data_IF_238395409555
#
_entry.id   IF_238395409555
#
_cell.length_a   1.000
_cell.length_b   1.000
_cell.length_c   1.000
_cell.angle_alpha   90.00
_cell.angle_beta   90.00
_cell.angle_gamma   90.00
#
_symmetry.space_group_name_H-M   'P 1'
#
loop_
_entity.id
_entity.type
_entity.pdbx_description
1 polymer ?
#
# COMPACT_ATOMS: atom_id res chain seq x y z
N UNK A 1 15.73 -22.58 23.59
CA UNK A 1 16.06 -20.91 24.13
C UNK A 1 16.65 -20.64 22.82
N UNK A 2 15.47 -19.47 22.80
CA UNK A 2 16.28 -18.46 21.13
C UNK A 2 17.30 -17.95 21.66
N UNK A 3 18.73 -17.77 20.82
CA UNK A 3 19.89 -17.06 21.09
C UNK A 3 19.45 -15.43 20.65
N UNK A 4 19.51 -14.29 21.16
CA UNK A 4 19.32 -13.48 20.56
C UNK A 4 20.38 -12.56 20.49
N UNK A 5 21.02 -11.73 19.42
CA UNK A 5 22.18 -11.24 19.21
C UNK A 5 21.88 -10.03 18.90
N UNK A 6 22.60 -9.23 18.39
CA UNK A 6 22.90 -7.46 18.00
C UNK A 6 23.12 -7.60 16.49
N UNK A 7 22.13 -7.21 15.73
CA UNK A 7 22.14 -6.92 14.48
C UNK A 7 23.46 -6.76 13.76
N UNK A 8 23.94 -5.75 14.18
CA UNK A 8 25.33 -4.87 14.02
C UNK A 8 26.46 -5.76 13.63
N UNK A 9 26.47 -6.80 14.42
CA UNK A 9 27.47 -7.92 14.34
C UNK A 9 27.39 -9.15 13.43
N UNK A 10 26.21 -8.73 12.90
CA UNK A 10 26.23 -9.69 11.78
C UNK A 10 25.98 -8.79 10.37
N UNK A 11 26.14 -7.56 10.44
CA UNK A 11 26.52 -6.63 9.27
C UNK A 11 27.46 -6.37 8.87
N UNK A 12 27.47 -5.97 7.54
CA UNK A 12 29.13 -5.70 6.97
C UNK A 12 28.60 -4.17 6.43
N UNK A 13 27.49 -3.62 6.38
CA UNK A 13 26.92 -2.22 6.36
C UNK A 13 25.80 -2.02 7.28
N UNK A 14 25.69 -0.78 7.87
CA UNK A 14 24.19 -0.35 7.93
C UNK A 14 24.69 1.20 7.66
N UNK A 15 23.28 1.75 6.82
CA UNK A 15 24.09 3.08 6.45
C UNK A 15 21.94 3.59 6.07
N UNK A 16 22.24 5.19 5.68
CA UNK A 16 20.93 5.54 5.16
C UNK A 16 21.55 6.53 4.22
N UNK A 17 20.44 6.36 2.87
CA UNK A 17 20.64 7.40 1.91
C UNK A 17 20.55 8.99 2.12
N UNK A 18 20.08 9.65 1.42
CA UNK A 18 20.38 11.52 1.42
C UNK A 18 19.31 12.24 0.89
N UNK A 19 18.60 13.09 1.37
CA UNK A 19 17.92 13.59 0.32
C UNK A 19 18.43 14.46 -0.87
N UNK A 20 18.19 14.34 -2.11
CA UNK A 20 18.77 14.61 -3.79
C UNK A 20 18.44 16.02 -3.61
N UNK A 21 17.25 16.88 -3.25
CA UNK A 21 17.05 18.14 -3.39
C UNK A 21 18.51 19.35 -2.42
N UNK A 22 18.61 19.01 -1.46
CA UNK A 22 20.03 19.46 -0.85
C UNK A 22 21.42 18.88 -1.35
N UNK A 23 21.34 18.22 -2.31
CA UNK A 23 22.59 17.96 -3.26
C UNK A 23 22.41 18.49 -4.22
N UNK A 24 21.58 19.15 -4.68
CA UNK A 24 21.34 20.00 -6.44
C UNK A 24 20.84 18.51 -7.12
N UNK A 25 20.08 17.53 -7.14
CA UNK A 25 19.55 16.67 -7.98
C UNK A 25 18.00 16.93 -7.92
N UNK A 26 17.45 16.94 -8.86
CA UNK A 26 16.05 17.05 -9.29
C UNK A 26 15.41 15.40 -9.71
N UNK A 27 14.32 15.30 -9.19
CA UNK A 27 13.26 14.01 -9.83
C UNK A 27 13.49 13.83 -11.45
N UNK A 28 13.87 13.48 -12.17
CA UNK A 28 13.59 13.17 -13.48
C UNK A 28 12.78 11.74 -14.00
N UNK A 29 11.92 12.04 -15.33
CA UNK A 29 10.97 11.05 -16.04
C UNK A 29 12.32 10.08 -17.01
N UNK A 30 13.35 9.49 -16.55
CA UNK A 30 14.13 8.74 -17.39
C UNK A 30 14.52 7.68 -16.94
N UNK A 31 13.94 6.46 -16.77
CA UNK A 31 14.19 4.80 -16.71
C UNK A 31 15.20 4.35 -16.87
N UNK A 32 16.09 5.01 -18.26
CA UNK A 32 17.55 4.39 -18.03
C UNK A 32 18.61 4.93 -17.04
N UNK A 33 18.04 6.10 -16.14
CA UNK A 33 18.96 6.30 -14.84
C UNK A 33 18.89 5.71 -13.38
N UNK A 34 18.94 6.26 -12.73
CA UNK A 34 19.12 5.68 -11.36
C UNK A 34 17.50 5.60 -10.68
N UNK A 35 17.15 4.66 -10.23
CA UNK A 35 15.98 4.18 -9.63
C UNK A 35 16.44 4.68 -8.06
N UNK A 36 15.03 5.87 -7.74
CA UNK A 36 15.25 6.44 -6.41
C UNK A 36 14.32 5.72 -5.41
N UNK A 37 14.72 4.80 -4.51
CA UNK A 37 14.02 4.02 -3.80
C UNK A 37 13.47 4.99 -2.25
N UNK A 38 12.72 4.92 -2.10
CA UNK A 38 12.13 6.13 -0.74
C UNK A 38 11.52 5.24 -0.21
N UNK A 39 11.04 5.59 1.62
CA UNK A 39 10.09 5.07 2.07
C UNK A 39 8.51 4.54 1.72
N UNK A 40 8.10 5.55 0.82
CA UNK A 40 6.92 5.11 0.10
C UNK A 40 7.10 3.37 -0.81
N UNK A 41 8.21 3.46 -1.04
CA UNK A 41 8.43 1.79 -2.44
C UNK A 41 8.64 0.96 -1.37
N UNK A 42 9.14 0.83 0.14
CA UNK A 42 9.72 -0.04 0.94
C UNK A 42 8.16 -0.61 1.34
N UNK A 43 7.90 -1.69 1.23
CA UNK A 43 6.33 -2.11 1.58
C UNK A 43 6.95 -3.27 2.38
N UNK A 44 6.06 -4.16 3.32
CA UNK A 44 6.16 -5.12 3.97
C UNK A 44 6.61 -6.34 3.12
N UNK A 45 7.76 -6.65 2.98
CA UNK A 45 8.53 -7.99 2.57
C UNK A 45 8.89 -7.66 0.69
N UNK A 46 8.28 -6.35 0.03
CA UNK A 46 8.71 -6.37 -1.26
C UNK A 46 8.90 -4.39 -1.50
N UNK A 47 9.06 -4.35 -2.76
CA UNK A 47 9.85 -3.10 -2.64
C UNK A 47 8.32 -2.68 -4.35
N UNK A 48 7.61 -1.64 -3.99
CA UNK A 48 6.86 -1.23 -4.84
C UNK A 48 7.11 0.01 -5.80
N UNK A 49 7.26 -0.46 -6.91
CA UNK A 49 8.21 0.56 -8.18
C UNK A 49 6.65 1.12 -9.39
N UNK A 50 5.50 0.79 -8.67
CA UNK A 50 4.57 1.12 -9.44
C UNK A 50 4.26 2.73 -10.26
N UNK A 51 4.95 3.74 -9.11
CA UNK A 51 5.30 4.89 -9.31
C UNK A 51 6.62 5.44 -8.78
N UNK A 52 8.19 5.30 -9.89
CA UNK A 52 9.27 5.09 -9.64
C UNK A 52 9.72 6.27 -10.04
N UNK A 53 10.15 6.70 -9.15
CA UNK A 53 11.47 8.04 -8.93
C UNK A 53 12.66 7.87 -9.79
N UNK A 54 13.37 8.71 -10.32
CA UNK A 54 14.70 8.54 -10.94
C UNK A 54 15.37 9.74 -10.74
N UNK A 55 16.70 9.86 -11.14
CA UNK A 55 17.61 10.72 -10.95
C UNK A 55 18.75 10.67 -11.59
N UNK A 56 19.29 11.39 -11.93
CA UNK A 56 20.84 11.33 -12.70
C UNK A 56 21.57 10.30 -11.94
N UNK A 57 22.38 9.68 -12.93
CA UNK A 57 23.83 9.16 -12.38
C UNK A 57 24.76 9.42 -11.47
N UNK A 58 24.88 10.91 -11.30
CA UNK A 58 25.54 11.88 -10.76
C UNK A 58 25.28 11.43 -9.61
N UNK A 59 24.44 11.07 -9.18
CA UNK A 59 23.83 11.02 -7.65
C UNK A 59 24.87 10.20 -6.92
N UNK A 60 24.82 9.14 -7.40
CA UNK A 60 25.56 8.04 -6.79
C UNK A 60 27.09 8.49 -6.94
N UNK A 61 28.13 9.10 -7.40
CA UNK A 61 29.14 9.75 -7.42
C UNK A 61 29.19 10.35 -5.72
N UNK A 62 27.90 11.38 -5.68
CA UNK A 62 28.30 11.85 -3.91
C UNK A 62 27.68 10.89 -2.87
N UNK A 63 26.87 9.93 -3.22
CA UNK A 63 26.00 9.21 -2.26
C UNK A 63 26.47 7.76 -2.64
N UNK A 64 28.08 7.38 -2.29
CA UNK A 64 28.85 6.00 -2.47
C UNK A 64 28.29 4.71 -1.63
N UNK A 65 27.81 5.62 -0.40
CA UNK A 65 27.58 4.30 0.64
C UNK A 65 26.34 4.14 0.69
N UNK A 66 25.17 4.47 0.16
CA UNK A 66 23.39 4.62 -0.16
C UNK A 66 23.58 3.66 -1.29
N UNK A 67 24.60 3.09 -2.19
CA UNK A 67 24.50 2.69 -3.22
C UNK A 67 23.82 1.01 -3.28
N UNK A 68 22.81 0.98 -3.52
CA UNK A 68 21.46 -0.48 -3.68
C UNK A 68 22.78 -1.55 -3.82
N UNK A 69 22.93 -2.66 -3.63
CA UNK A 69 23.22 -4.05 -3.76
C UNK A 69 22.23 -5.37 -3.82
N UNK A 70 21.87 -6.11 -4.73
CA UNK A 70 20.97 -7.02 -4.49
C UNK A 70 21.41 -7.92 -3.52
N UNK A 71 20.28 -8.39 -2.71
CA UNK A 71 20.15 -8.84 -1.60
C UNK A 71 20.09 -7.85 -0.14
N UNK A 72 20.71 -6.67 -0.85
CA UNK A 72 20.42 -5.52 0.47
C UNK A 72 18.90 -5.87 0.87
N UNK A 73 18.63 -5.68 2.64
CA UNK A 73 17.47 -5.62 3.14
C UNK A 73 17.05 -4.16 3.69
N UNK A 74 16.25 -3.33 3.07
CA UNK A 74 15.92 -2.20 3.19
C UNK A 74 14.95 -2.06 4.96
N UNK A 75 14.48 -1.49 5.20
CA UNK A 75 14.13 -0.73 6.44
C UNK A 75 13.98 0.44 6.50
N UNK A 76 12.64 0.74 6.84
CA UNK A 76 11.93 2.29 6.86
C UNK A 76 12.23 3.13 8.38
N UNK A 77 13.12 4.17 8.47
CA UNK A 77 13.23 4.81 9.88
C UNK A 77 12.20 5.72 10.28
N UNK A 78 11.27 6.10 9.68
CA UNK A 78 10.46 7.58 10.00
C UNK A 78 9.10 7.43 9.61
N UNK A 79 8.52 7.85 10.23
CA UNK A 79 6.59 8.55 9.61
C UNK A 79 5.64 7.22 9.83
N UNK A 80 4.72 6.95 8.81
CA UNK A 80 3.76 6.21 9.26
C UNK A 80 4.32 4.50 8.76
N UNK A 81 5.24 4.77 7.84
CA UNK A 81 6.27 3.79 7.27
C UNK A 81 7.08 2.92 8.00
N UNK A 82 7.16 3.39 9.19
CA UNK A 82 8.33 2.94 10.07
C UNK A 82 8.26 1.46 10.47
N UNK A 83 9.15 0.84 10.28
CA UNK A 83 9.53 -0.60 10.57
C UNK A 83 8.69 -1.60 9.38
N UNK A 84 8.95 -1.32 8.46
CA UNK A 84 8.39 -1.79 7.04
C UNK A 84 9.89 -2.26 6.34
N UNK A 85 10.09 -3.62 6.41
CA UNK A 85 11.07 -4.05 5.68
C UNK A 85 10.76 -4.63 4.40
N UNK A 86 11.86 -4.73 3.76
CA UNK A 86 11.99 -5.10 2.16
C UNK A 86 13.26 -6.05 1.94
N UNK A 87 13.21 -6.78 0.83
CA UNK A 87 14.62 -7.51 0.28
C UNK A 87 14.90 -6.37 -1.21
N UNK A 88 16.17 -5.86 -1.29
CA UNK A 88 16.21 -4.94 -2.60
C UNK A 88 16.97 -6.23 -3.44
N UNK A 89 16.40 -6.86 -4.40
CA UNK A 89 16.51 -7.73 -5.87
C UNK A 89 16.20 -7.34 -7.31
N UNK A 90 15.99 -5.80 -7.40
CA UNK A 90 15.62 -5.56 -9.00
C UNK A 90 17.59 -5.20 -9.09
N UNK A 91 17.81 -5.21 -10.44
CA UNK A 91 18.36 -5.38 -11.54
C UNK A 91 18.69 -4.18 -12.16
N UNK A 92 18.53 -3.02 -11.19
CA UNK A 92 18.77 -1.84 -11.40
C UNK A 92 19.67 -1.04 -10.67
N UNK A 93 20.29 0.41 -10.94
CA UNK A 93 21.51 0.73 -10.38
C UNK A 93 20.48 1.66 -9.67
N UNK A 94 20.28 1.90 -8.09
CA UNK A 94 19.88 2.45 -7.38
C UNK A 94 20.12 2.78 -6.51
N UNK A 95 19.56 3.43 -5.33
CA UNK A 95 20.40 4.66 -4.14
C UNK A 95 18.46 5.02 -3.47
N UNK A 96 18.76 5.13 -2.39
CA UNK A 96 17.87 5.36 -1.56
C UNK A 96 17.99 6.87 -0.78
N UNK A 97 16.54 7.44 -0.04
CA UNK A 97 16.28 8.51 0.58
C UNK A 97 16.95 8.46 2.19
N UNK A 98 16.92 9.74 2.88
CA UNK A 98 17.46 9.49 3.94
C UNK A 98 16.63 8.56 5.19
N UNK A 99 15.18 8.34 4.87
CA UNK A 99 14.19 7.83 5.66
C UNK A 99 14.24 5.84 5.59
N UNK A 100 15.14 5.85 4.02
CA UNK A 100 15.42 4.30 4.25
C UNK A 100 16.59 3.66 4.81
N UNK A 101 17.06 2.81 5.72
CA UNK A 101 18.21 2.17 6.07
C UNK A 101 18.32 1.10 4.84
N UNK A 102 19.69 0.70 4.66
CA UNK A 102 20.09 -0.28 3.72
C UNK A 102 21.01 -1.20 5.13
N UNK A 103 20.20 -2.17 5.42
CA UNK A 103 21.34 -3.41 5.55
C UNK A 103 21.55 -4.32 5.13
N UNK A 104 22.86 -4.30 4.78
CA UNK A 104 24.04 -5.70 4.30
C UNK A 104 24.60 -6.64 5.27
N UNK A 105 23.77 -7.70 5.08
CA UNK A 105 24.34 -8.87 5.65
C UNK A 105 25.62 -9.70 5.66
N UNK A 106 26.19 -10.10 6.75
CA UNK A 106 27.19 -11.78 6.79
C UNK A 106 25.89 -12.62 6.31
N UNK A 107 27.00 -13.52 5.59
CA UNK A 107 26.79 -14.89 5.29
C UNK A 107 25.95 -15.93 6.39
N UNK A 108 26.23 -15.32 7.88
CA UNK A 108 25.67 -15.76 8.78
C UNK A 108 23.98 -15.93 9.04
N UNK A 109 23.52 -14.81 8.42
CA UNK A 109 22.01 -14.26 8.81
C UNK A 109 21.21 -14.58 7.10
N UNK A 110 20.31 -15.05 7.05
CA UNK A 110 19.46 -14.89 5.59
C UNK A 110 18.88 -13.67 6.01
N UNK A 111 18.78 -12.87 4.78
CA UNK A 111 17.98 -11.53 4.06
C UNK A 111 16.66 -11.99 4.24
N UNK A 112 15.77 -13.10 4.11
CA UNK A 112 14.37 -13.55 3.99
C UNK A 112 14.22 -13.43 5.52
N UNK A 113 14.57 -14.35 6.13
CA UNK A 113 14.68 -14.52 7.51
C UNK A 113 14.57 -13.03 8.36
N UNK A 114 15.40 -12.23 8.00
CA UNK A 114 15.20 -11.10 9.10
C UNK A 114 14.54 -9.89 8.25
N UNK A 115 13.96 -10.42 7.25
CA UNK A 115 13.18 -9.40 6.65
C UNK A 115 11.71 -9.53 6.86
N UNK A 116 11.33 -10.84 7.09
CA UNK A 116 10.14 -11.73 7.84
C UNK A 116 10.17 -10.74 9.18
N UNK A 117 11.30 -11.25 9.97
CA UNK A 117 11.07 -10.68 11.70
C UNK A 117 11.16 -9.11 11.71
N UNK A 118 11.62 -8.66 10.72
CA UNK A 118 11.67 -6.98 11.00
C UNK A 118 9.61 -6.57 10.89
N UNK A 119 9.60 -7.38 9.87
CA UNK A 119 7.76 -7.11 9.70
C UNK A 119 7.07 -7.70 10.45
N UNK A 120 7.50 -8.44 12.01
CA UNK A 120 6.53 -9.17 12.63
C UNK A 120 6.23 -8.06 13.79
N UNK A 121 4.71 -8.31 14.15
CA UNK A 121 4.64 -7.51 15.12
C UNK A 121 5.40 -7.51 16.35
N UNK A 122 5.99 -9.00 16.66
CA UNK A 122 7.09 -8.74 18.32
C UNK A 122 8.03 -7.96 17.79
N UNK A 123 8.73 -7.70 16.47
CA UNK A 123 9.65 -7.32 16.02
C UNK A 123 9.34 -5.56 16.30
N UNK A 124 8.48 -5.12 15.54
CA UNK A 124 7.79 -4.04 15.97
C UNK A 124 7.20 -3.24 17.38
N UNK A 125 6.90 -4.05 18.55
CA UNK A 125 6.90 -3.72 19.32
C UNK A 125 8.00 -3.59 20.25
N UNK A 126 9.71 -4.62 19.83
CA UNK A 126 10.46 -3.77 20.63
C UNK A 126 11.04 -2.23 19.96
N UNK A 127 11.07 -2.33 19.01
CA UNK A 127 11.55 -0.84 18.62
C UNK A 127 10.94 0.00 18.25
N UNK A 128 9.23 0.31 18.56
CA UNK A 128 8.41 1.11 18.38
C UNK A 128 8.42 1.53 20.16
N UNK A 129 8.15 0.79 21.29
CA UNK A 129 8.24 1.36 22.23
C UNK A 129 9.22 1.78 22.87
N UNK A 130 10.60 1.56 21.93
CA UNK A 130 11.76 2.66 22.99
C UNK A 130 11.37 4.08 21.33
N UNK A 131 10.80 4.47 21.18
CA UNK A 131 9.86 5.54 19.78
C UNK A 131 8.66 6.27 20.93
N UNK A 132 8.17 6.19 21.58
CA UNK A 132 7.32 6.42 22.24
C UNK A 132 7.47 8.11 22.85
N UNK A 133 8.58 8.11 23.33
CA UNK A 133 8.93 9.15 24.48
C UNK A 133 9.40 10.55 23.18
N UNK A 134 9.39 10.55 21.79
CA UNK A 134 9.58 11.48 21.09
C UNK A 134 8.73 11.84 19.74
N UNK A 135 8.24 13.29 19.88
CA UNK A 135 7.01 13.48 18.92
C UNK A 135 7.03 13.05 17.70
N UNK A 136 7.85 12.63 17.33
CA UNK A 136 7.52 11.70 15.82
C UNK A 136 8.42 10.96 16.00
N UNK A 137 7.87 9.80 15.32
CA UNK A 137 8.62 8.48 15.59
C UNK A 137 9.57 8.37 14.52
N UNK A 138 10.79 7.71 14.80
CA UNK A 138 11.91 7.92 14.02
C UNK A 138 13.23 6.84 14.58
N UNK A 139 13.36 6.19 13.86
CA UNK A 139 14.41 5.22 14.89
C UNK A 139 15.70 6.26 13.71
N UNK A 140 17.04 5.77 14.54
CA UNK A 140 18.49 6.29 14.17
C UNK A 140 19.35 4.53 13.95
N UNK A 141 20.32 5.09 13.51
CA UNK A 141 21.43 3.78 12.74
C UNK A 141 21.69 2.88 13.76
N UNK A 142 22.15 3.53 15.04
CA UNK A 142 22.33 2.52 16.17
C UNK A 142 21.61 1.86 16.73
N UNK A 143 20.31 2.10 16.79
CA UNK A 143 18.47 1.56 17.43
C UNK A 143 18.89 0.24 16.77
N UNK A 144 18.98 0.95 15.01
CA UNK A 144 19.06 -0.61 14.34
C UNK A 144 20.09 -1.34 14.60
N UNK A 145 21.42 -1.09 14.71
CA UNK A 145 22.98 -1.98 15.13
C UNK A 145 22.22 -2.68 16.55
N UNK A 146 21.63 -2.12 17.21
CA UNK A 146 21.36 -2.71 18.45
C UNK A 146 20.48 -3.77 18.99
N UNK A 147 19.47 -3.49 17.80
CA UNK A 147 17.97 -4.29 18.22
C UNK A 147 18.73 -5.89 17.95
N UNK A 148 18.05 -6.37 18.97
CA UNK A 148 17.69 -7.47 19.18
C UNK A 148 17.01 -8.66 18.18
N UNK A 149 17.97 -9.49 17.37
CA UNK A 149 17.52 -10.36 16.54
C UNK A 149 17.55 -11.99 17.17
N UNK A 150 16.15 -12.42 16.98
CA UNK A 150 16.67 -14.14 17.48
C UNK A 150 17.01 -14.83 16.59
N UNK A 151 18.43 -15.79 16.83
CA UNK A 151 19.21 -16.67 15.51
C UNK A 151 19.07 -17.90 16.30
N UNK A 152 18.20 -19.17 15.31
CA UNK A 152 18.16 -20.47 16.05
C UNK A 152 19.39 -20.63 15.79
N UNK A 153 19.89 -21.59 16.66
CA UNK A 153 21.12 -22.10 16.54
C UNK A 153 21.68 -23.23 15.85
N UNK A 154 20.55 -24.03 15.08
CA UNK A 154 20.96 -24.36 13.64
C UNK A 154 20.80 -23.20 12.43
N UNK A 155 21.94 -23.85 11.40
CA UNK A 155 22.03 -22.91 10.28
C UNK A 155 20.85 -23.11 9.53
N UNK A 156 19.88 -24.50 9.28
CA UNK A 156 18.83 -24.83 8.77
C UNK A 156 17.75 -24.12 8.87
N UNK A 157 17.55 -24.19 10.12
CA UNK A 157 16.45 -23.10 10.84
C UNK A 157 15.85 -22.01 10.27
N UNK A 158 16.53 -21.18 9.82
CA UNK A 158 16.15 -20.12 9.75
C UNK A 158 15.64 -20.42 7.96
N UNK A 159 16.29 -21.16 7.05
CA UNK A 159 15.52 -21.31 5.83
C UNK A 159 14.25 -22.26 6.11
N UNK A 160 13.95 -23.05 7.17
CA UNK A 160 12.69 -24.10 7.00
C UNK A 160 12.08 -23.14 7.60
N UNK A 161 12.37 -22.04 8.71
CA UNK A 161 11.33 -20.74 9.29
C UNK A 161 10.83 -20.09 7.60
N UNK A 162 11.66 -19.62 6.84
CA UNK A 162 10.82 -18.81 5.90
C UNK A 162 10.13 -19.51 5.07
N UNK A 163 10.95 -20.80 4.72
CA UNK A 163 9.75 -21.89 3.96
C UNK A 163 7.95 -21.91 4.48
N UNK A 164 8.47 -22.28 5.78
CA UNK A 164 6.83 -22.38 6.38
C UNK A 164 5.96 -20.66 6.47
N UNK A 165 6.97 -19.76 6.34
CA UNK A 165 6.25 -18.72 6.63
C UNK A 165 5.80 -18.43 4.60
N UNK A 166 6.50 -18.62 3.70
CA UNK A 166 6.70 -18.43 2.58
C UNK A 166 5.35 -19.70 2.06
N UNK A 167 5.42 -20.78 2.53
CA UNK A 167 4.25 -21.71 2.15
C UNK A 167 2.73 -20.63 2.98
N UNK A 168 2.68 -20.76 4.24
CA UNK A 168 1.27 -20.03 4.56
C UNK A 168 1.09 -19.21 4.29
N UNK A 169 1.81 -18.23 3.35
CA UNK A 169 1.45 -16.70 3.30
C UNK A 169 0.95 -17.18 1.05
N UNK A 170 1.49 -18.47 0.88
CA UNK A 170 1.00 -18.86 -0.77
C UNK A 170 -0.84 -19.12 -0.93
N UNK A 171 -0.63 -19.71 0.46
CA UNK A 171 -2.21 -20.36 0.66
C UNK A 171 -2.88 -19.22 0.71
N UNK A 172 -2.85 -17.94 1.82
CA UNK A 172 -3.43 -16.62 1.79
C UNK A 172 -3.82 -16.11 0.18
N UNK A 173 -2.75 -16.05 -0.67
CA UNK A 173 -2.79 -15.54 -1.81
C UNK A 173 -3.91 -16.12 -3.07
N UNK A 174 -3.86 -17.84 -2.69
CA UNK A 174 -4.96 -18.39 -3.05
C UNK A 174 -6.04 -18.27 -3.04
N UNK A 175 -6.05 -18.05 -1.94
CA UNK A 175 -7.36 -17.50 -1.37
C UNK A 175 -7.95 -16.02 -1.37
N UNK A 176 -6.83 -15.41 -1.62
CA UNK A 176 -7.89 -13.81 -2.20
C UNK A 176 -7.59 -13.90 -3.78
N UNK A 177 -7.43 -14.73 -4.74
CA UNK A 177 -7.20 -14.88 -5.82
C UNK A 177 -8.92 -15.68 -6.12
N UNK A 178 -9.16 -16.53 -5.25
CA UNK A 178 -10.41 -17.23 -5.20
C UNK A 178 -11.93 -16.53 -5.25
N UNK A 179 -11.40 -15.45 -4.16
CA UNK A 179 -12.28 -14.23 -3.99
C UNK A 179 -12.58 -13.52 -4.98
N UNK A 180 -11.49 -12.99 -5.58
CA UNK A 180 -11.24 -11.82 -6.43
C UNK A 180 -12.40 -12.96 -7.73
N UNK A 181 -12.11 -13.50 -8.17
CA UNK A 181 -12.84 -14.64 -9.03
C UNK A 181 -14.24 -15.30 -9.04
N UNK A 182 -14.64 -14.94 -7.88
CA UNK A 182 -16.09 -15.68 -7.41
C UNK A 182 -16.83 -14.09 -7.09
N UNK A 183 -16.43 -12.91 -6.69
CA UNK A 183 -16.70 -11.63 -7.02
C UNK A 183 -17.50 -11.14 -8.48
N UNK A 184 -16.09 -11.26 -9.22
CA UNK A 184 -16.15 -11.17 -10.77
C UNK A 184 -17.33 -11.88 -11.14
N UNK A 185 -17.43 -13.33 -10.87
CA UNK A 185 -18.59 -14.43 -11.40
C UNK A 185 -19.49 -14.21 -10.83
N UNK A 186 -19.91 -13.40 -9.70
CA UNK A 186 -21.09 -13.21 -9.20
C UNK A 186 -21.84 -11.70 -9.60
N UNK A 187 -21.00 -11.13 -9.84
CA UNK A 187 -21.41 -9.48 -10.81
C UNK A 187 -21.49 -10.10 -12.24
N UNK A 188 -20.90 -10.66 -12.71
CA UNK A 188 -21.23 -11.62 -14.23
C UNK A 188 -22.73 -11.88 -14.74
N UNK A 189 -22.72 -12.97 -13.40
CA UNK A 189 -24.01 -13.68 -13.15
C UNK A 189 -25.52 -13.17 -13.08
N UNK A 190 -25.26 -11.63 -11.88
CA UNK A 190 -26.22 -10.51 -11.66
C UNK A 190 -26.76 -9.79 -13.02
N UNK A 191 -25.66 -9.68 -13.87
CA UNK A 191 -26.03 -8.74 -15.43
C UNK A 191 -26.45 -9.98 -15.88
N UNK A 192 -26.35 -11.45 -15.72
CA UNK A 192 -26.59 -11.83 -17.26
C UNK A 192 -28.54 -12.42 -16.54
N UNK A 193 -28.57 -12.64 -14.81
CA UNK A 193 -30.09 -12.61 -14.14
C UNK A 193 -31.10 -11.28 -15.16
N UNK A 194 -30.26 -9.97 -15.06
CA UNK A 194 -30.92 -8.38 -14.89
C UNK A 194 -31.07 -8.47 -16.65
N UNK A 195 -30.07 -8.89 -17.26
CA UNK A 195 -30.35 -8.84 -18.81
C UNK A 195 -31.47 -10.12 -19.00
N UNK A 196 -31.72 -11.47 -18.73
CA UNK A 196 -32.48 -11.89 -18.65
C UNK A 196 -34.17 -11.72 -17.91
N UNK A 197 -33.64 -10.76 -17.35
CA UNK A 197 -35.19 -10.35 -16.88
C UNK A 197 -35.58 -9.27 -17.84
N UNK A 198 -35.02 -8.54 -18.03
CA UNK A 198 -35.64 -7.44 -19.38
C UNK A 198 -35.60 -7.69 -20.62
N UNK A 199 -35.48 -9.10 -20.90
CA UNK A 199 -35.60 -9.74 -22.58
C UNK A 199 -36.99 -10.54 -22.11
N UNK A 200 -37.59 -10.61 -20.54
CA UNK A 200 -38.48 -11.64 -20.16
C UNK A 200 -38.15 -12.86 -20.06
N UNK A 201 -37.16 -13.69 -20.21
CA UNK A 201 -36.57 -15.24 -20.53
C UNK A 201 -36.26 -15.50 -19.02
N UNK A 202 -37.39 -14.74 -18.10
CA UNK A 202 -36.60 -15.57 -16.87
C UNK A 202 -37.69 -16.33 -16.51
N UNK A 203 -38.97 -16.57 -16.98
CA UNK A 203 -40.17 -17.00 -16.81
C UNK A 203 -41.37 -17.59 -18.22
N UNK A 204 -41.77 -18.97 -18.15
CA UNK A 204 -42.36 -18.57 -19.30
C UNK A 204 -43.49 -17.34 -20.32
N UNK A 205 -43.13 -17.27 -21.23
CA UNK A 205 -43.96 -16.55 -21.64
C UNK A 205 -45.45 -17.37 -22.05
N UNK A 206 -46.38 -15.97 -21.81
CA UNK A 206 -47.73 -16.35 -22.85
C UNK A 206 -47.57 -15.75 -24.00
N UNK A 207 -48.15 -16.59 -24.84
CA UNK A 207 -47.91 -16.09 -26.54
C UNK A 207 -49.14 -15.04 -26.27
N UNK A 208 -50.15 -14.99 -25.88
CA UNK A 208 -51.41 -14.24 -25.60
C UNK A 208 -50.86 -12.72 -25.28
N UNK A 209 -49.80 -12.75 -24.26
CA UNK A 209 -49.41 -11.57 -23.63
C UNK A 209 -49.25 -10.39 -24.68
N UNK A 210 -49.53 -9.50 -24.53
CA UNK A 210 -49.69 -7.82 -25.48
C UNK A 210 -47.94 -7.47 -24.96
N UNK A 211 -47.30 -7.20 -26.49
CA UNK A 211 -45.99 -6.94 -27.01
C UNK A 211 -45.96 -5.31 -26.05
N UNK A 212 -44.88 -5.29 -25.15
CA UNK A 212 -44.53 -4.21 -24.57
C UNK A 212 -44.55 -2.67 -25.59
N UNK A 213 -44.03 -2.99 -26.93
CA UNK A 213 -44.11 -1.83 -27.76
C UNK A 213 -45.86 -1.10 -27.56
N UNK A 214 -46.73 -1.76 -27.78
CA UNK A 214 -47.91 -1.31 -27.71
C UNK A 214 -48.10 -0.70 -26.48
N UNK A 215 -47.92 -1.09 -24.93
CA UNK A 215 -47.53 -0.19 -23.89
C UNK A 215 -47.04 0.99 -24.05
N UNK A 216 -45.69 0.70 -23.95
CA UNK A 216 -44.95 2.11 -24.81
C UNK A 216 -46.08 2.99 -25.44
N UNK A 217 -46.44 3.04 -26.59
CA UNK A 217 -47.07 3.71 -27.68
C UNK A 217 -48.07 4.45 -26.36
N UNK A 218 -49.32 3.76 -25.85
CA UNK A 218 -50.37 4.70 -25.02
C UNK A 218 -49.75 4.82 -24.20
N UNK A 219 -48.23 5.01 -23.51
CA UNK A 219 -47.94 5.68 -22.70
C UNK A 219 -46.80 7.03 -23.06
N UNK A 220 -46.73 7.06 -23.98
CA UNK A 220 -46.13 8.30 -24.75
C UNK A 220 -47.44 8.90 -25.66
N UNK A 221 -48.22 8.64 -25.66
CA UNK A 221 -49.53 8.70 -26.13
C UNK A 221 -50.65 9.60 -25.17
N UNK A 222 -50.05 9.10 -23.94
CA UNK A 222 -50.70 9.65 -22.61
C UNK A 222 -49.93 10.68 -22.49
N UNK A 223 -48.52 10.76 -22.55
CA UNK A 223 -48.11 11.79 -21.79
C UNK A 223 -47.80 12.83 -22.99
N UNK A 224 -47.95 12.69 -24.23
CA UNK A 224 -48.68 14.07 -25.27
C UNK A 224 -49.82 14.40 -25.21
N UNK A 225 -50.61 14.15 -24.89
CA UNK A 225 -52.03 14.87 -24.47
C UNK A 225 -51.83 14.97 -22.94
N UNK A 226 -50.92 14.93 -21.69
CA UNK A 226 -51.02 15.82 -20.64
C UNK A 226 -49.88 16.84 -21.04
N UNK A 227 -49.80 17.11 -21.87
CA UNK A 227 -48.97 18.02 -22.23
C UNK A 227 -49.88 19.35 -22.82
N UNK A 228 -49.94 20.10 -21.78
CA UNK A 228 -49.48 21.52 -22.32
C UNK A 228 -49.12 22.71 -20.35
N UNK A 229 -48.36 23.41 -21.40
CA UNK A 229 -48.16 24.65 -20.07
C UNK A 229 -46.28 24.36 -19.30
N UNK A 230 -45.89 25.33 -19.93
CA UNK A 230 -44.51 25.43 -19.56
C UNK A 230 -44.11 25.61 -18.19
N UNK A 231 -43.55 24.67 -17.50
CA UNK A 231 -42.32 25.46 -16.29
C UNK A 231 -41.14 25.13 -16.85
N UNK A 232 -40.61 26.09 -17.36
CA UNK A 232 -39.24 26.18 -17.18
C UNK A 232 -38.74 26.36 -15.87
N UNK A 233 -38.26 24.98 -15.83
CA UNK A 233 -37.67 24.74 -14.48
C UNK A 233 -36.14 25.44 -15.13
N UNK A 234 -35.79 26.42 -14.23
CA UNK A 234 -34.54 27.36 -14.96
C UNK A 234 -33.44 26.46 -13.99
N UNK A 235 -33.09 25.37 -14.32
CA UNK A 235 -31.99 24.88 -13.26
C UNK A 235 -30.61 25.20 -13.48
N UNK A 236 -30.11 26.17 -12.87
CA UNK A 236 -28.83 26.51 -13.21
C UNK A 236 -28.16 25.16 -13.25
N UNK A 237 -27.19 24.70 -13.96
CA UNK A 237 -26.30 23.14 -14.13
C UNK A 237 -25.27 23.58 -12.96
N UNK A 238 -25.79 22.99 -11.59
CA UNK A 238 -24.60 22.62 -11.25
C UNK A 238 -24.18 21.49 -11.68
N UNK A 239 -22.95 21.48 -12.14
CA UNK A 239 -22.46 20.60 -12.21
C UNK A 239 -22.27 19.43 -11.56
N UNK A 240 -22.55 18.25 -11.56
CA UNK A 240 -23.08 16.69 -11.29
C UNK A 240 -21.27 16.63 -11.06
N UNK A 241 -21.27 17.28 -9.31
CA UNK A 241 -20.49 16.29 -8.96
C UNK A 241 -20.56 14.89 -8.86
N UNK A 242 -19.97 14.08 -9.39
CA UNK A 242 -20.23 12.59 -9.57
C UNK A 242 -20.03 12.16 -7.43
N UNK A 243 -21.53 12.18 -7.53
CA UNK A 243 -21.43 11.39 -6.14
C UNK A 243 -20.92 10.39 -5.23
N UNK A 244 -19.91 9.38 -4.50
CA UNK A 244 -18.63 8.28 -4.99
C UNK A 244 -19.94 7.58 -4.96
N UNK A 245 -19.31 6.47 -5.50
CA UNK A 245 -19.77 4.85 -5.21
C UNK A 245 -19.85 4.45 -3.60
N UNK A 246 -21.21 3.69 -2.98
CA UNK A 246 -21.00 3.56 -2.06
C UNK A 246 -19.93 2.90 -1.12
N UNK A 247 -18.68 2.51 -1.86
CA UNK A 247 -17.41 2.31 -1.31
C UNK A 247 -16.63 2.96 -1.29
N UNK A 248 -16.32 4.34 -1.75
CA UNK A 248 -15.72 5.44 -1.58
C UNK A 248 -16.48 6.19 -0.19
N UNK A 249 -17.22 5.95 0.25
CA UNK A 249 -17.36 6.85 1.65
C UNK A 249 -17.31 6.23 2.34
N UNK A 250 -16.58 4.87 2.87
CA UNK A 250 -15.93 4.23 3.98
C UNK A 250 -14.70 4.72 3.73
N UNK A 251 -14.08 4.55 2.45
CA UNK A 251 -12.98 5.44 2.15
C UNK A 251 -12.46 7.28 3.09
N UNK A 252 -13.52 7.68 2.48
CA UNK A 252 -13.30 9.34 3.28
C UNK A 252 -13.55 9.42 4.64
N UNK A 253 -14.44 8.64 5.33
CA UNK A 253 -14.58 8.70 6.57
C UNK A 253 -13.68 8.19 7.47
N UNK A 254 -12.87 7.15 6.59
CA UNK A 254 -11.31 6.90 7.24
C UNK A 254 -10.66 7.88 7.27
N UNK A 255 -10.49 8.64 6.37
CA UNK A 255 -9.39 9.67 6.31
C UNK A 255 -10.39 11.24 6.83
N UNK A 256 -11.22 11.15 7.28
CA UNK A 256 -11.58 12.40 8.43
C UNK A 256 -11.35 12.39 9.47
N UNK A 257 -11.24 10.77 10.02
CA UNK A 257 -11.30 10.81 11.53
C UNK A 257 -9.61 10.59 11.90
N UNK A 258 -8.63 10.97 11.26
CA UNK A 258 -7.40 11.30 10.75
C UNK A 258 -7.14 12.86 10.99
N UNK A 259 -7.97 13.52 10.68
CA UNK A 259 -7.87 15.36 10.38
C UNK A 259 -8.41 15.87 11.32
N UNK A 260 -9.01 15.65 13.09
CA UNK A 260 -9.42 16.60 14.21
C UNK A 260 -8.17 16.92 14.45
N UNK A 261 -8.15 17.92 15.08
CA UNK A 261 -6.94 18.38 16.00
C UNK A 261 -6.91 17.77 17.30
N UNK A 262 -6.91 17.44 18.22
CA UNK A 262 -6.54 17.47 19.79
C UNK A 262 -6.76 18.42 20.59
N UNK A 263 -8.19 19.06 20.76
CA UNK A 263 -8.62 20.13 21.61
C UNK A 263 -7.98 19.95 22.52
N UNK A 264 -6.78 20.77 22.80
CA UNK A 264 -6.51 20.43 24.83
C UNK A 264 -5.32 21.92 25.09
N UNK A 265 -6.40 23.22 24.82
CA UNK A 265 -6.17 24.03 25.81
C UNK A 265 -7.18 24.49 26.52
N UNK A 266 -6.55 24.45 28.00
CA UNK A 266 -7.32 24.88 28.77
C UNK A 266 -6.97 26.23 28.83
N UNK A 267 -7.83 26.94 28.59
CA UNK A 267 -8.10 28.44 29.41
C UNK A 267 -8.12 28.68 30.50
N UNK A 268 -6.90 29.51 31.36
CA UNK A 268 -6.47 29.79 32.53
C UNK A 268 -7.32 31.00 32.76
N UNK A 269 -8.39 31.71 33.54
CA UNK A 269 -8.93 32.59 33.18
C UNK A 269 -8.27 33.67 34.78
N UNK A 270 -7.82 35.21 34.36
CA UNK A 270 -7.32 35.67 35.42
C UNK A 270 -8.57 36.20 36.58
N UNK A 271 -7.93 35.89 37.99
CA UNK A 271 -8.30 36.95 38.85
C UNK A 271 -6.59 37.39 39.69
#
# INVERSE_FOLDING_TARGET
MNNEVKLGEHCNLITKGASPKWQGFNYINDATQLLFVTSENVRENYIDVSDPKYLSLGFNKIQKRSILQKEDVLFNLVGASIGRAAIFNLDKISNINQAVAIIRLKKSISNKYLSHFLNAEVAKQKYLEKVVDVARANLSLTDIANMDIPLPMENNDQDRIVKEIESRLSVCDKIEETIEGSLQQAEALRLSIIKKAYEGKLVPQDPNDEPAEKLLERIRAAKEKEAPSGRKVNRKRKQKTQKPHRGERLIEKRKQKTQKPHRGERLIAPK
#
